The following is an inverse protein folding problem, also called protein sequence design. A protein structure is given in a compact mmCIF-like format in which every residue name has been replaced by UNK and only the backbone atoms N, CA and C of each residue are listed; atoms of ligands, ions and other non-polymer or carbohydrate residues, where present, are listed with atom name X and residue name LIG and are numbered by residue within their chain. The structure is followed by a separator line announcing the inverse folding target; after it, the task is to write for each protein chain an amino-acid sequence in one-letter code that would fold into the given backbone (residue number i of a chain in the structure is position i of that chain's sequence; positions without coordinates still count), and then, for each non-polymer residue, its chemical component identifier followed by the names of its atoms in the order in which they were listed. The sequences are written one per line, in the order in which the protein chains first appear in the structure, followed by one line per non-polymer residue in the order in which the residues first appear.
data_IF_356961225038
#
_entry.id   IF_356961225038
#
_cell.length_a   1.000
_cell.length_b   1.000
_cell.length_c   1.000
_cell.angle_alpha   90.00
_cell.angle_beta   90.00
_cell.angle_gamma   90.00
#
_symmetry.space_group_name_H-M   'P 1'
#
loop_
_entity.id
_entity.type
_entity.pdbx_description
1 polymer ?
#
# COMPACT_ATOMS: atom_id res chain seq x y z
N UNK A 1 -30.93 7.42 11.55
CA UNK A 1 -29.35 7.93 12.08
C UNK A 1 -28.12 6.30 12.21
N UNK A 2 -27.96 5.68 11.73
CA UNK A 2 -27.22 4.75 12.34
C UNK A 2 -25.68 4.76 12.47
N UNK A 3 -25.01 4.37 13.27
CA UNK A 3 -23.26 4.82 13.48
C UNK A 3 -22.54 3.86 12.73
N UNK A 4 -21.99 3.83 11.83
CA UNK A 4 -20.23 3.03 11.09
C UNK A 4 -19.89 2.85 12.02
N UNK A 5 -19.45 2.36 13.15
CA UNK A 5 -17.98 2.02 13.62
C UNK A 5 -17.37 1.42 12.76
N UNK A 6 -15.99 2.29 12.53
CA UNK A 6 -14.70 1.50 11.75
C UNK A 6 -13.52 1.43 13.02
N UNK A 7 -13.29 -0.12 12.38
CA UNK A 7 -11.82 0.18 13.74
C UNK A 7 -10.43 -0.29 13.34
N UNK A 8 -10.21 0.66 13.60
CA UNK A 8 -8.81 0.81 12.75
C UNK A 8 -7.68 0.06 14.28
N UNK A 9 -7.13 -0.86 14.02
CA UNK A 9 -5.84 -1.19 14.67
C UNK A 9 -4.83 -0.50 14.80
N UNK A 10 -4.11 0.07 15.96
CA UNK A 10 -2.91 0.66 15.75
C UNK A 10 -2.13 -0.30 16.57
N UNK A 11 -0.85 -0.22 16.16
CA UNK A 11 0.40 -1.24 16.70
C UNK A 11 1.05 -0.02 17.24
N UNK A 12 1.40 0.38 18.29
CA UNK A 12 2.16 1.24 18.53
C UNK A 12 3.49 0.33 20.37
N UNK A 13 4.56 0.74 19.36
CA UNK A 13 5.82 -0.03 19.31
C UNK A 13 6.27 1.81 20.61
N UNK A 14 6.43 1.30 21.96
CA UNK A 14 7.07 1.89 23.35
C UNK A 14 8.63 1.97 23.48
N UNK A 15 9.43 2.25 23.40
CA UNK A 15 10.46 2.07 24.17
C UNK A 15 10.80 2.42 25.54
N UNK A 16 11.99 1.61 25.90
CA UNK A 16 12.49 1.61 27.56
C UNK A 16 12.31 2.96 28.28
N UNK A 17 12.17 2.68 29.66
CA UNK A 17 12.46 3.93 30.55
C UNK A 17 11.90 3.62 32.03
N UNK A 18 12.02 2.50 32.95
CA UNK A 18 11.69 2.03 33.96
C UNK A 18 10.90 2.83 35.17
N UNK A 19 9.93 1.91 35.57
CA UNK A 19 9.83 1.45 37.28
C UNK A 19 8.40 0.84 37.12
N UNK A 20 8.30 -0.16 38.09
CA UNK A 20 7.60 -1.35 38.61
C UNK A 20 6.14 -0.66 38.20
N UNK A 21 5.86 -1.11 37.49
CA UNK A 21 4.23 -1.77 37.33
C UNK A 21 4.49 -2.56 35.52
N UNK A 22 4.19 -3.65 36.09
CA UNK A 22 4.07 -4.61 34.57
C UNK A 22 2.86 -3.96 33.61
N UNK A 23 3.41 -3.29 32.75
CA UNK A 23 2.66 -2.75 31.64
C UNK A 23 2.09 -3.76 30.52
N UNK A 24 0.90 -4.52 30.40
CA UNK A 24 0.09 -5.34 29.67
C UNK A 24 1.03 -5.65 28.91
N UNK A 25 1.46 -6.78 28.11
CA UNK A 25 2.45 -6.91 27.02
C UNK A 25 1.24 -6.41 25.83
N UNK A 26 1.44 -6.15 24.81
CA UNK A 26 0.63 -5.85 23.61
C UNK A 26 -0.56 -6.88 23.06
N UNK A 27 0.04 -7.96 23.01
CA UNK A 27 -0.98 -8.98 23.42
C UNK A 27 -2.48 -8.78 24.33
N UNK A 28 -1.97 -9.15 26.06
CA UNK A 28 -2.98 -8.60 26.83
C UNK A 28 -3.83 -7.43 26.20
N UNK A 29 -3.24 -6.25 25.77
CA UNK A 29 -4.14 -5.10 24.80
C UNK A 29 -4.94 -5.35 24.00
N UNK A 30 -4.47 -6.15 23.09
CA UNK A 30 -5.30 -6.42 21.73
C UNK A 30 -6.24 -8.14 22.42
N UNK A 31 -6.12 -8.74 23.29
CA UNK A 31 -6.93 -9.66 23.73
C UNK A 31 -7.95 -8.84 24.28
N UNK A 32 -7.34 -8.09 25.15
CA UNK A 32 -8.70 -6.97 25.91
C UNK A 32 -9.36 -6.00 25.42
N UNK A 33 -9.13 -5.62 24.15
CA UNK A 33 -9.60 -4.85 23.18
C UNK A 33 -10.68 -5.97 22.58
N UNK A 34 -10.55 -7.11 22.13
CA UNK A 34 -11.18 -7.65 21.35
C UNK A 34 -12.72 -8.50 22.37
N UNK A 35 -11.80 -8.86 23.38
CA UNK A 35 -12.87 -9.15 24.67
C UNK A 35 -14.15 -8.04 24.90
N UNK A 36 -13.38 -6.67 24.87
CA UNK A 36 -14.38 -5.88 24.89
C UNK A 36 -15.38 -5.83 23.70
N UNK A 37 -14.69 -5.76 22.17
CA UNK A 37 -15.30 -5.60 21.29
C UNK A 37 -16.71 -6.76 21.59
N UNK A 38 -16.15 -8.16 21.91
CA UNK A 38 -17.12 -9.00 21.81
C UNK A 38 -18.35 -8.99 22.91
N UNK A 39 -18.11 -8.08 24.23
CA UNK A 39 -19.11 -7.85 25.07
C UNK A 39 -19.93 -6.84 24.61
N UNK A 40 -19.79 -6.04 23.50
CA UNK A 40 -20.41 -4.73 23.30
C UNK A 40 -21.12 -5.37 22.24
N UNK A 41 -20.93 -6.51 21.17
CA UNK A 41 -21.71 -7.20 19.93
C UNK A 41 -22.40 -7.89 21.06
N UNK A 42 -22.00 -8.47 22.00
CA UNK A 42 -23.80 -9.17 22.81
C UNK A 42 -24.26 -8.72 23.76
N UNK A 43 -23.81 -7.44 24.31
CA UNK A 43 -25.35 -6.86 24.18
C UNK A 43 -26.49 -6.37 23.23
N UNK A 44 -26.49 -6.70 22.04
CA UNK A 44 -27.44 -6.32 20.68
C UNK A 44 -27.68 -7.70 20.56
N UNK A 45 -27.26 -8.89 20.96
CA UNK A 45 -27.07 -9.99 19.43
C UNK A 45 -26.69 -11.36 20.32
N UNK A 46 -27.19 -12.03 21.18
CA UNK A 46 -26.41 -13.01 21.49
C UNK A 46 -25.73 -14.00 20.84
N UNK A 47 -27.13 -14.42 19.84
CA UNK A 47 -25.82 -15.22 18.97
C UNK A 47 -24.77 -14.98 18.29
N UNK A 48 -24.67 -13.49 17.85
CA UNK A 48 -23.37 -13.35 17.58
C UNK A 48 -22.47 -13.10 18.32
N UNK A 49 -22.60 -12.89 19.78
CA UNK A 49 -21.34 -13.38 20.89
C UNK A 49 -21.40 -14.67 21.08
N UNK A 50 -21.93 -15.66 20.67
CA UNK A 50 -22.08 -17.17 20.57
C UNK A 50 -21.36 -17.57 19.28
N UNK A 51 -21.29 -17.24 18.54
CA UNK A 51 -20.51 -17.21 17.18
C UNK A 51 -19.51 -16.87 17.74
N UNK A 52 -18.97 -15.81 17.68
CA UNK A 52 -17.55 -14.81 18.17
C UNK A 52 -17.08 -16.16 18.99
N UNK A 53 -17.57 -16.74 20.00
CA UNK A 53 -16.80 -17.49 20.72
C UNK A 53 -16.43 -19.07 19.96
N UNK A 54 -16.58 -19.14 18.88
CA UNK A 54 -16.10 -20.34 17.82
C UNK A 54 -14.38 -19.82 17.62
N UNK A 55 -14.37 -18.80 17.37
CA UNK A 55 -13.59 -17.84 16.69
C UNK A 55 -11.90 -17.68 17.40
N UNK A 56 -11.63 -19.05 17.64
CA UNK A 56 -10.78 -19.35 19.27
C UNK A 56 -9.35 -18.74 18.67
N UNK A 57 -8.02 -18.97 19.49
CA UNK A 57 -7.12 -18.72 19.14
C UNK A 57 -6.12 -19.61 18.42
N UNK A 58 -6.44 -21.08 18.87
CA UNK A 58 -6.62 -22.26 18.28
C UNK A 58 -7.05 -22.55 16.64
N UNK A 59 -8.13 -21.90 16.66
CA UNK A 59 -8.54 -21.79 15.05
C UNK A 59 -8.09 -21.16 14.17
N UNK A 60 -7.74 -19.72 14.50
CA UNK A 60 -7.15 -18.82 13.83
C UNK A 60 -5.23 -19.22 13.85
N UNK A 61 -4.94 -19.31 14.67
CA UNK A 61 -3.52 -20.12 14.47
C UNK A 61 -3.30 -21.37 13.63
N UNK A 62 -4.61 -22.28 13.84
CA UNK A 62 -4.48 -23.53 12.90
C UNK A 62 -4.54 -23.19 11.36
N UNK A 63 -5.46 -22.26 10.89
CA UNK A 63 -5.53 -21.61 9.76
C UNK A 63 -4.04 -21.09 9.11
N UNK A 64 -3.68 -20.13 9.69
CA UNK A 64 -2.79 -19.48 9.61
C UNK A 64 -1.15 -20.22 9.64
N UNK A 65 -1.06 -21.56 10.45
CA UNK A 65 -0.15 -22.55 10.32
C UNK A 65 -0.46 -23.22 8.70
N UNK A 66 -1.54 -23.63 8.72
CA UNK A 66 -1.88 -24.27 7.20
C UNK A 66 -1.47 -23.55 6.03
N UNK A 67 -2.14 -21.94 5.76
CA UNK A 67 -1.61 -21.50 4.71
C UNK A 67 -0.05 -20.75 4.80
N UNK A 68 0.19 -20.49 5.89
CA UNK A 68 1.95 -20.51 6.11
C UNK A 68 2.72 -21.07 5.20
N UNK A 69 2.23 -23.14 5.44
CA UNK A 69 3.42 -24.01 4.94
C UNK A 69 4.27 -24.07 3.53
N UNK A 70 5.03 -23.92 3.32
CA UNK A 70 5.82 -23.96 2.54
C UNK A 70 5.63 -24.79 1.13
N UNK A 71 4.84 -25.74 1.69
CA UNK A 71 3.70 -26.09 0.48
C UNK A 71 2.94 -25.28 -0.68
N UNK A 72 2.67 -24.40 0.19
CA UNK A 72 2.28 -23.21 -0.67
C UNK A 72 2.85 -22.03 -1.39
N UNK A 73 3.90 -22.08 -1.20
CA UNK A 73 5.38 -21.71 -1.94
C UNK A 73 5.00 -19.99 -1.63
N UNK A 74 4.91 -19.40 -0.65
CA UNK A 74 4.64 -18.33 -0.25
C UNK A 74 3.50 -17.64 -1.05
N UNK A 75 2.74 -18.66 -1.77
CA UNK A 75 1.57 -17.86 -2.18
C UNK A 75 1.35 -16.43 -3.34
N UNK A 76 2.22 -16.62 -3.69
CA UNK A 76 2.41 -15.80 -5.30
C UNK A 76 1.46 -15.80 -6.49
N UNK A 77 1.15 -15.06 -6.19
CA UNK A 77 -0.13 -14.33 -7.38
C UNK A 77 0.24 -15.16 -9.22
N UNK A 78 -0.78 -15.99 -9.34
CA UNK A 78 -0.50 -17.04 -10.48
C UNK A 78 0.43 -18.18 -10.51
N UNK A 79 1.11 -18.85 -8.81
CA UNK A 79 1.79 -19.30 -8.81
C UNK A 79 1.09 -20.72 -8.67
N UNK A 80 1.54 -22.02 -8.37
CA UNK A 80 1.14 -23.24 -7.83
C UNK A 80 0.66 -22.99 -6.62
N UNK A 81 1.27 -22.28 -5.58
CA UNK A 81 1.13 -22.24 -4.70
C UNK A 81 -0.63 -20.91 -3.87
N UNK A 82 -0.66 -20.11 -4.73
CA UNK A 82 -1.51 -19.58 -5.15
C UNK A 82 -2.46 -20.48 -5.44
N UNK A 83 -2.80 -21.51 -6.54
CA UNK A 83 -3.43 -21.84 -7.07
C UNK A 83 -4.23 -23.29 -5.04
N UNK A 84 -3.52 -23.70 -4.88
CA UNK A 84 -2.56 -24.47 -3.77
C UNK A 84 -4.33 -23.66 -2.41
N UNK A 85 -3.67 -22.31 -2.51
CA UNK A 85 -4.26 -21.80 -1.30
C UNK A 85 -5.86 -21.04 -1.60
N UNK A 86 -6.25 -21.18 -2.37
CA UNK A 86 -7.23 -20.94 -3.48
C UNK A 86 -8.36 -22.11 -3.24
N UNK A 87 -7.61 -23.36 -3.51
CA UNK A 87 -8.22 -24.74 -3.40
C UNK A 87 -8.93 -25.12 -1.66
N UNK A 88 -7.98 -24.57 -1.33
CA UNK A 88 -8.12 -24.93 0.21
C UNK A 88 -8.84 -23.58 0.95
N UNK A 89 -9.07 -22.89 0.90
CA UNK A 89 -9.50 -21.65 1.21
C UNK A 89 -11.12 -21.72 0.47
N UNK A 90 -11.57 -22.24 -0.36
CA UNK A 90 -12.58 -22.47 -1.50
C UNK A 90 -13.48 -23.65 -0.35
N UNK A 91 -12.05 -24.84 -0.31
CA UNK A 91 -12.75 -26.22 0.75
C UNK A 91 -13.40 -25.33 2.16
N UNK A 92 -12.72 -24.33 2.92
CA UNK A 92 -13.16 -24.47 4.31
C UNK A 92 -14.32 -23.50 4.02
N UNK A 93 -14.66 -22.43 3.21
CA UNK A 93 -15.88 -21.81 2.77
C UNK A 93 -16.91 -23.21 2.58
N UNK A 94 -16.92 -24.15 1.61
CA UNK A 94 -17.87 -25.13 1.80
C UNK A 94 -18.47 -25.39 2.82
N UNK A 95 -16.94 -25.69 3.92
CA UNK A 95 -16.84 -26.61 5.12
C UNK A 95 -17.95 -25.76 6.01
N UNK A 96 -18.01 -24.56 6.16
CA UNK A 96 -18.36 -23.40 6.84
C UNK A 96 -20.14 -23.32 6.22
N UNK A 97 -20.30 -23.95 5.47
CA UNK A 97 -21.89 -23.82 4.60
C UNK A 97 -22.00 -22.65 4.06
N UNK A 98 -21.27 -21.95 3.56
CA UNK A 98 -21.32 -20.77 3.04
C UNK A 98 -21.49 -21.34 0.94
N UNK A 99 -22.40 -20.68 0.31
CA UNK A 99 -22.50 -21.01 -1.57
C UNK A 99 -21.49 -20.63 -2.20
N UNK A 100 -21.36 -20.91 -3.81
CA UNK A 100 -20.32 -20.38 -4.13
C UNK A 100 -21.03 -19.19 -4.64
N UNK A 101 -20.16 -18.05 -4.88
CA UNK A 101 -20.24 -16.48 -5.42
C UNK A 101 -20.05 -16.32 -6.54
N UNK A 102 -19.44 -16.80 -7.16
CA UNK A 102 -18.94 -16.24 -8.74
C UNK A 102 -20.09 -16.53 -9.65
N UNK A 103 -20.15 -15.54 -10.16
CA UNK A 103 -21.23 -15.71 -11.82
C UNK A 103 -21.59 -16.57 -12.27
N UNK A 104 -20.50 -17.92 -12.77
CA UNK A 104 -20.54 -18.74 -13.18
C UNK A 104 -21.21 -20.18 -12.22
N UNK A 105 -21.42 -19.76 -11.32
CA UNK A 105 -22.31 -20.30 -9.65
C UNK A 105 -20.63 -21.36 -9.41
N UNK A 106 -19.43 -20.97 -9.91
CA UNK A 106 -18.24 -22.06 -8.90
C UNK A 106 -17.51 -20.87 -7.94
N UNK A 107 -16.74 -20.95 -7.07
CA UNK A 107 -16.40 -20.44 -5.99
C UNK A 107 -14.63 -19.16 -6.50
N UNK A 108 -14.66 -19.54 -8.18
CA UNK A 108 -13.62 -18.30 -8.53
C UNK A 108 -14.16 -17.26 -9.42
N UNK A 109 -13.69 -16.21 -9.10
CA UNK A 109 -13.82 -15.19 -9.84
C UNK A 109 -12.38 -14.93 -10.67
N UNK A 110 -11.86 -15.32 -11.69
CA UNK A 110 -10.88 -15.37 -12.29
C UNK A 110 -9.95 -14.26 -13.45
N UNK A 111 -9.02 -13.44 -13.02
CA UNK A 111 -8.50 -12.41 -13.77
C UNK A 111 -7.23 -12.28 -13.90
N UNK A 112 -6.91 -11.76 -15.14
CA UNK A 112 -6.03 -11.75 -15.17
C UNK A 112 -4.75 -10.32 -14.52
N UNK A 113 -3.33 -10.59 -14.30
CA UNK A 113 -2.45 -9.48 -13.45
C UNK A 113 -1.34 -9.60 -14.79
N UNK A 114 -0.57 -8.46 -14.85
CA UNK A 114 0.13 -8.04 -15.00
C UNK A 114 1.65 -8.21 -14.26
N UNK A 115 2.59 -9.40 -14.72
CA UNK A 115 3.77 -9.24 -13.53
C UNK A 115 4.52 -7.91 -14.17
N UNK A 116 5.73 -7.19 -13.64
CA UNK A 116 6.10 -6.07 -13.90
C UNK A 116 7.40 -5.98 -13.15
N UNK A 117 8.64 -6.85 -14.05
CA UNK A 117 10.17 -6.73 -13.15
C UNK A 117 10.65 -6.07 -13.67
N UNK A 118 11.03 -4.72 -13.15
CA UNK A 118 11.95 -3.85 -13.78
C UNK A 118 13.16 -3.91 -13.06
N UNK A 119 14.45 -3.67 -14.33
CA UNK A 119 16.07 -3.88 -13.82
C UNK A 119 16.31 -2.69 -12.97
N UNK A 120 16.28 -2.60 -11.19
CA UNK A 120 16.58 -1.58 -10.78
C UNK A 120 18.25 -1.12 -11.24
N UNK A 121 18.77 0.48 -11.13
CA UNK A 121 19.87 0.68 -11.41
C UNK A 121 20.22 0.67 -9.75
N UNK A 122 22.16 0.61 -10.06
CA UNK A 122 22.58 0.56 -8.77
C UNK A 122 22.99 2.17 -8.25
N UNK A 123 22.58 2.93 -9.17
CA UNK A 123 22.71 4.42 -8.98
C UNK A 123 21.56 5.34 -9.49
N UNK A 124 21.43 6.08 -9.25
CA UNK A 124 20.40 7.28 -9.77
C UNK A 124 20.90 8.69 -9.76
N UNK A 125 21.14 9.54 -10.42
CA UNK A 125 21.62 10.95 -10.62
C UNK A 125 20.88 12.06 -10.87
N UNK A 126 21.16 12.93 -10.08
CA UNK A 126 20.45 14.44 -10.06
C UNK A 126 21.64 15.48 -9.77
N UNK A 127 21.17 16.10 -10.91
CA UNK A 127 22.01 17.43 -11.03
C UNK A 127 21.48 18.53 -11.32
N UNK A 128 21.84 19.92 -11.23
CA UNK A 128 21.28 21.20 -10.55
C UNK A 128 22.69 22.32 -9.75
N UNK A 129 22.18 23.16 -9.71
CA UNK A 129 22.52 24.41 -9.57
C UNK A 129 24.78 23.95 -9.30
N UNK A 130 24.99 23.68 -10.41
CA UNK A 130 26.48 23.54 -10.13
C UNK A 130 26.58 21.95 -9.54
N UNK A 131 25.71 21.23 -8.79
CA UNK A 131 26.05 20.13 -7.94
C UNK A 131 25.60 19.04 -9.22
N UNK A 132 25.95 17.84 -8.73
CA UNK A 132 25.14 16.17 -8.72
C UNK A 132 25.38 15.30 -7.62
N UNK A 133 24.31 14.98 -7.40
CA UNK A 133 24.06 13.82 -6.34
C UNK A 133 23.87 12.41 -6.84
N UNK A 134 24.51 11.41 -6.21
CA UNK A 134 24.21 9.94 -6.90
C UNK A 134 23.83 9.17 -5.84
N UNK A 135 22.70 8.93 -5.97
CA UNK A 135 21.46 8.11 -5.03
C UNK A 135 22.37 6.54 -4.90
N UNK A 136 22.46 5.55 -4.06
CA UNK A 136 22.47 3.99 -3.92
C UNK A 136 21.77 3.81 -3.90
N UNK A 137 21.23 2.72 -4.61
CA UNK A 137 19.81 1.47 -4.82
C UNK A 137 19.95 0.99 -3.67
N UNK A 138 18.92 0.60 -3.24
CA UNK A 138 18.44 -0.22 -1.61
C UNK A 138 18.58 0.98 -0.30
N UNK A 139 19.98 1.43 -0.01
CA UNK A 139 20.18 2.39 0.89
C UNK A 139 18.84 3.85 0.67
N UNK A 140 19.61 4.38 -0.57
CA UNK A 140 18.65 5.66 -0.48
C UNK A 140 17.21 6.28 -2.03
N UNK A 141 17.32 5.04 -2.29
CA UNK A 141 15.99 4.87 -2.65
C UNK A 141 15.42 3.83 -3.44
N UNK A 142 14.48 3.02 -3.87
CA UNK A 142 13.88 2.06 -4.85
C UNK A 142 12.82 2.93 -6.22
N UNK A 143 13.09 1.70 -6.48
CA UNK A 143 12.05 2.30 -8.09
C UNK A 143 11.66 1.37 -8.76
N UNK A 144 10.62 1.32 -9.00
CA UNK A 144 9.81 0.85 -10.38
C UNK A 144 9.55 1.13 -11.27
N UNK A 145 9.06 0.24 -12.92
CA UNK A 145 8.71 0.67 -13.80
C UNK A 145 6.95 1.05 -13.22
N UNK A 146 6.85 2.63 -14.33
CA UNK A 146 5.09 3.06 -14.17
C UNK A 146 4.51 2.39 -15.21
N UNK A 147 4.63 1.82 -15.82
CA UNK A 147 4.72 1.24 -17.20
C UNK A 147 4.63 0.06 -17.45
N UNK A 148 3.72 -0.71 -18.37
CA UNK A 148 3.46 -1.97 -18.94
C UNK A 148 3.95 -2.86 -20.04
N UNK A 149 5.50 -2.02 -20.23
CA UNK A 149 6.37 -1.96 -21.52
C UNK A 149 7.63 -2.60 -20.96
N UNK A 150 8.04 -3.06 -21.67
CA UNK A 150 9.88 -3.55 -21.89
C UNK A 150 10.75 -3.20 -21.72
N UNK A 151 10.48 -1.67 -21.65
CA UNK A 151 11.25 -0.23 -21.02
C UNK A 151 10.51 0.92 -20.66
N UNK A 152 11.15 1.08 -19.72
CA UNK A 152 10.88 2.30 -19.02
C UNK A 152 11.61 3.87 -19.06
N UNK A 153 11.56 5.02 -18.94
CA UNK A 153 12.63 6.32 -19.76
C UNK A 153 11.72 7.34 -19.15
N UNK A 154 13.26 7.85 -18.54
CA UNK A 154 13.10 9.47 -17.78
C UNK A 154 14.24 9.77 -18.33
N UNK A 155 14.15 10.96 -19.20
CA UNK A 155 14.99 11.96 -20.11
C UNK A 155 14.95 13.47 -19.55
N UNK A 156 16.11 13.73 -19.11
CA UNK A 156 16.74 15.33 -18.76
C UNK A 156 15.39 16.07 -17.80
N UNK A 157 14.16 15.02 -16.68
CA UNK A 157 13.16 15.47 -16.62
C UNK A 157 13.52 16.04 -15.19
N UNK A 158 13.00 17.66 -15.14
CA UNK A 158 12.71 18.21 -13.86
C UNK A 158 12.66 17.92 -12.84
N UNK A 159 13.04 18.03 -11.38
CA UNK A 159 12.34 17.54 -9.89
C UNK A 159 11.53 18.67 -9.52
N UNK A 160 10.29 18.78 -9.29
CA UNK A 160 9.51 19.55 -8.63
C UNK A 160 8.98 19.03 -7.20
N UNK A 161 9.28 19.43 -6.30
CA UNK A 161 8.43 19.40 -4.66
C UNK A 161 6.61 19.73 -5.23
N UNK A 162 6.04 18.77 -4.80
CA UNK A 162 4.46 18.55 -5.08
C UNK A 162 3.61 18.52 -3.91
N UNK A 163 4.29 19.15 -2.84
CA UNK A 163 3.39 18.91 -1.46
C UNK A 163 2.89 17.77 -1.22
N UNK A 164 1.33 17.20 -1.10
CA UNK A 164 0.83 15.83 -0.99
C UNK A 164 0.58 15.19 -2.65
N UNK A 165 0.35 16.45 -3.53
CA UNK A 165 0.30 15.80 -4.74
C UNK A 165 -0.96 15.77 -4.76
N UNK A 166 -2.35 16.34 -4.57
CA UNK A 166 -3.48 16.08 -4.27
C UNK A 166 -4.57 17.02 -4.40
N UNK A 167 -5.37 16.81 -5.71
CA UNK A 167 -6.41 17.32 -6.06
C UNK A 167 -7.80 16.78 -5.28
N UNK A 168 -8.48 17.23 -4.53
CA UNK A 168 -9.74 16.83 -3.83
C UNK A 168 -11.01 18.49 -3.46
N UNK A 169 -11.48 18.18 -4.65
CA UNK A 169 -12.23 19.72 -5.08
C UNK A 169 -13.46 19.88 -3.89
N UNK A 170 -13.87 18.34 -3.05
CA UNK A 170 -14.92 18.57 -2.24
C UNK A 170 -14.27 18.83 -0.75
N UNK A 171 -12.99 19.00 -0.43
CA UNK A 171 -12.28 19.44 0.07
C UNK A 171 -11.67 20.79 0.04
N UNK A 172 -12.04 21.75 -0.98
CA UNK A 172 -11.69 23.14 -1.47
C UNK A 172 -9.78 22.46 -1.62
N UNK A 173 -9.18 21.40 -1.84
CA UNK A 173 -7.85 21.36 -1.87
C UNK A 173 -6.84 20.63 -3.16
N UNK A 174 -5.90 21.88 -3.33
CA UNK A 174 -5.34 21.51 -5.18
C UNK A 174 -3.88 21.84 -4.42
N UNK A 175 -3.09 20.51 -4.66
CA UNK A 175 -1.83 21.22 -4.80
C UNK A 175 -0.96 21.69 -5.71
N UNK A 176 -2.08 21.71 -6.60
CA UNK A 176 -1.48 22.05 -8.53
C UNK A 176 -1.03 23.20 -9.12
N UNK A 177 -2.13 24.00 -8.21
CA UNK A 177 -2.77 24.94 -8.90
C UNK A 177 -2.50 25.78 -10.03
N UNK A 178 -2.68 24.97 -11.55
CA UNK A 178 -2.45 25.16 -12.76
C UNK A 178 -1.16 24.81 -12.97
N UNK A 179 0.11 24.41 -12.23
CA UNK A 179 1.46 24.22 -12.78
C UNK A 179 1.49 23.41 -13.64
N UNK A 180 2.21 23.41 -14.91
CA UNK A 180 2.69 22.92 -15.80
C UNK A 180 3.79 21.92 -15.03
N UNK A 181 3.15 20.65 -15.16
CA UNK A 181 4.10 19.71 -14.55
C UNK A 181 3.95 19.07 -15.66
N UNK A 182 3.96 18.70 -16.97
CA UNK A 182 4.43 17.68 -18.14
C UNK A 182 5.80 17.44 -18.42
N UNK A 183 5.95 16.04 -18.17
CA UNK A 183 7.49 15.60 -18.53
C UNK A 183 8.33 16.12 -17.34
N UNK A 184 7.72 16.46 -16.08
CA UNK A 184 8.28 16.42 -14.88
C UNK A 184 8.34 15.42 -13.84
N UNK A 185 9.31 15.07 -13.25
CA UNK A 185 9.42 14.35 -11.93
C UNK A 185 8.78 15.29 -10.49
N UNK A 186 7.75 14.31 -10.38
CA UNK A 186 7.62 15.12 -8.75
C UNK A 186 7.78 14.38 -7.31
N UNK A 187 8.49 15.48 -6.69
CA UNK A 187 9.10 14.68 -5.16
C UNK A 187 7.97 15.34 -4.11
N UNK A 188 6.90 14.19 -3.77
CA UNK A 188 5.87 14.00 -3.09
C UNK A 188 6.00 13.63 -1.39
N UNK A 189 5.24 14.41 -0.85
CA UNK A 189 5.02 13.98 0.67
C UNK A 189 3.61 12.18 0.64
N UNK A 190 4.57 11.61 1.73
CA UNK A 190 3.39 10.48 1.30
C UNK A 190 2.68 10.89 2.49
N UNK A 191 1.26 9.88 2.73
CA UNK A 191 -0.01 10.61 2.98
C UNK A 191 -0.67 11.84 2.96
N UNK A 192 -1.89 12.05 3.82
CA UNK A 192 -2.74 12.98 3.21
C UNK A 192 -2.55 14.36 4.44
N UNK A 193 -2.92 15.27 4.33
CA UNK A 193 -3.36 16.13 5.51
C UNK A 193 -4.03 15.95 6.42
N UNK A 194 -3.48 15.92 8.08
CA UNK A 194 -3.96 15.17 9.07
C UNK A 194 -3.69 15.77 10.58
N UNK A 195 -3.23 17.42 10.24
CA UNK A 195 -3.18 18.59 11.28
C UNK A 195 -4.38 19.11 11.81
N UNK A 196 -5.69 19.05 11.09
CA UNK A 196 -6.56 19.39 11.03
C UNK A 196 -7.86 18.54 11.30
N UNK A 197 -8.51 17.90 12.32
CA UNK A 197 -9.79 16.67 12.04
C UNK A 197 -10.81 17.18 11.36
N UNK A 198 -10.76 18.34 10.82
CA UNK A 198 -12.34 18.71 9.88
C UNK A 198 -11.32 18.85 8.56
N UNK A 199 -10.55 18.52 8.18
CA UNK A 199 -9.99 18.37 6.83
C UNK A 199 -9.86 16.78 7.19
N UNK A 200 -10.31 16.73 5.47
CA UNK A 200 -9.94 14.98 5.04
C UNK A 200 -10.82 14.41 6.06
N UNK A 201 -9.39 12.94 6.81
CA UNK A 201 -10.42 12.34 7.85
C UNK A 201 -9.39 12.51 9.03
N UNK A 202 -9.33 13.76 9.25
CA UNK A 202 -7.96 14.24 10.38
C UNK A 202 -6.88 12.84 10.33
N UNK A 203 -6.60 12.50 11.34
CA UNK A 203 -5.64 11.37 10.93
C UNK A 203 -6.14 10.18 10.81
N UNK A 204 -7.40 9.84 10.32
CA UNK A 204 -7.49 8.48 9.43
C UNK A 204 -7.11 8.83 8.20
N UNK A 205 -6.16 7.89 7.31
CA UNK A 205 -6.06 8.42 6.03
C UNK A 205 -6.82 7.85 5.15
N UNK A 206 -7.23 8.99 4.22
CA UNK A 206 -7.94 8.55 3.30
C UNK A 206 -7.54 7.73 1.84
N UNK A 207 -8.32 7.71 1.29
CA UNK A 207 -7.41 7.42 -0.34
C UNK A 207 -6.17 7.90 -1.27
N UNK A 208 -6.76 9.33 -0.50
CA UNK A 208 -5.44 10.55 -1.11
C UNK A 208 -4.21 10.32 -0.24
N UNK A 209 -3.98 9.62 0.85
CA UNK A 209 -2.83 9.35 1.39
C UNK A 209 -2.44 8.23 1.16
N UNK A 210 -3.12 7.37 0.01
CA UNK A 210 -2.53 6.10 -0.44
C UNK A 210 -1.15 6.38 -1.34
N UNK A 211 -0.28 5.26 -1.35
CA UNK A 211 1.20 5.63 -2.40
C UNK A 211 0.72 5.19 -3.93
N UNK A 212 -0.51 4.44 -4.10
CA UNK A 212 -1.11 4.30 -5.22
C UNK A 212 -1.43 5.59 -5.94
N UNK A 213 -2.29 6.08 -5.05
CA UNK A 213 -3.29 7.61 -5.06
C UNK A 213 -2.29 8.60 -5.58
N UNK A 214 -0.88 8.73 -4.94
CA UNK A 214 0.32 9.96 -5.25
C UNK A 214 0.39 9.49 -6.57
N UNK A 215 1.04 8.41 -7.19
CA UNK A 215 1.33 8.20 -8.74
C UNK A 215 0.47 8.14 -10.15
N UNK A 216 -0.65 7.71 -9.26
CA UNK A 216 -1.94 8.19 -10.12
C UNK A 216 -2.20 9.53 -10.71
N UNK A 217 -2.46 10.43 -9.39
CA UNK A 217 -2.70 11.68 -9.49
C UNK A 217 -1.02 12.53 -9.87
N UNK A 218 -0.23 12.18 -10.12
CA UNK A 218 1.19 12.89 -10.86
C UNK A 218 0.94 12.72 -12.63
N UNK A 219 0.47 11.11 -12.74
CA UNK A 219 0.12 10.99 -14.09
C UNK A 219 -0.88 11.47 -14.49
N UNK A 220 -2.11 11.71 -13.81
CA UNK A 220 -2.99 12.95 -14.47
C UNK A 220 -2.41 13.93 -14.54
N UNK A 221 -1.56 14.92 -13.54
CA UNK A 221 -0.73 15.78 -13.88
C UNK A 221 0.49 15.40 -15.51
N UNK A 222 0.07 14.87 -16.10
CA UNK A 222 1.60 14.76 -16.92
C UNK A 222 2.84 14.43 -16.72
N UNK A 223 2.83 14.47 -15.29
CA UNK A 223 4.48 13.78 -14.66
C UNK A 223 4.99 12.65 -15.39
N UNK A 224 6.11 12.49 -15.96
CA UNK A 224 6.91 11.11 -16.38
C UNK A 224 7.42 10.25 -15.14
N UNK A 225 7.16 10.67 -14.02
CA UNK A 225 7.74 10.08 -13.06
C UNK A 225 7.50 11.07 -11.56
N UNK A 226 7.33 9.82 -10.54
CA UNK A 226 6.89 10.40 -8.73
C UNK A 226 7.81 9.55 -7.94
N UNK A 227 8.36 10.28 -6.95
CA UNK A 227 9.32 10.44 -6.05
C UNK A 227 8.01 9.90 -4.41
N UNK A 228 8.12 9.30 -3.78
CA UNK A 228 7.26 9.58 -2.75
C UNK A 228 8.77 9.52 -1.50
N UNK A 229 8.77 10.25 -0.68
CA UNK A 229 9.35 10.50 0.44
C UNK A 229 8.96 9.74 1.79
N UNK A 230 9.92 8.81 2.13
CA UNK A 230 9.38 8.01 3.11
C UNK A 230 9.37 8.11 4.08
N UNK A 231 8.69 8.45 5.35
CA UNK A 231 8.97 8.72 6.61
C UNK A 231 8.41 7.65 7.44
N UNK A 232 8.58 6.41 8.52
CA UNK A 232 7.86 6.14 9.41
C UNK A 232 6.57 6.25 10.04
N UNK A 233 6.63 7.71 10.61
CA UNK A 233 5.88 8.04 10.79
C UNK A 233 4.51 7.58 9.71
N UNK A 234 4.74 8.32 8.37
CA UNK A 234 3.66 8.41 7.84
C UNK A 234 3.25 7.38 6.49
N UNK A 235 4.19 6.48 6.80
CA UNK A 235 4.20 5.27 6.10
C UNK A 235 3.56 4.28 7.17
N UNK A 236 3.40 4.87 8.11
CA UNK A 236 3.11 3.13 9.02
C UNK A 236 4.00 1.76 9.17
N UNK A 237 5.42 2.06 8.15
CA UNK A 237 6.32 1.33 8.64
C UNK A 237 7.77 2.02 8.30
N UNK A 238 8.89 1.03 8.59
CA UNK A 238 9.97 1.11 8.06
C UNK A 238 10.21 1.20 6.50
N UNK A 239 11.32 1.91 6.24
CA UNK A 239 11.95 1.91 4.84
C UNK A 239 12.22 0.82 4.10
N UNK A 240 12.75 -0.54 4.93
CA UNK A 240 13.00 -1.99 4.69
C UNK A 240 12.08 -2.87 4.17
N UNK A 241 10.31 -2.15 4.96
CA UNK A 241 9.12 -2.46 4.01
C UNK A 241 9.22 -2.12 2.20
N UNK A 242 9.98 -0.91 2.23
CA UNK A 242 9.81 -0.67 0.76
C UNK A 242 11.13 -1.18 -0.26
N UNK A 243 11.92 -1.37 0.44
CA UNK A 243 13.02 -2.28 -0.49
C UNK A 243 12.47 -3.66 -0.53
N UNK A 244 11.86 -4.33 0.31
CA UNK A 244 11.54 -5.86 0.47
C UNK A 244 10.28 -6.00 -0.47
N UNK A 245 9.37 -5.12 -0.19
CA UNK A 245 8.14 -5.36 -1.04
C UNK A 245 7.73 -4.48 -2.48
N UNK A 246 8.90 -3.41 -2.97
CA UNK A 246 9.23 -3.25 -4.07
C UNK A 246 10.23 -3.28 -5.21
N UNK A 247 10.74 -4.70 -4.69
CA UNK A 247 11.95 -5.16 -5.44
C UNK A 247 11.23 -6.64 -6.22
N UNK A 248 11.46 -6.86 -7.41
CA UNK A 248 11.01 -8.27 -7.85
C UNK A 248 9.82 -7.84 -8.72
N UNK A 249 9.33 -9.02 -8.86
CA UNK A 249 8.10 -8.85 -10.02
C UNK A 249 6.90 -7.96 -8.82
N UNK A 250 6.59 -6.93 -9.38
CA UNK A 250 5.43 -6.39 -9.29
C UNK A 250 3.73 -6.83 -9.85
N UNK A 251 2.92 -7.00 -9.04
CA UNK A 251 1.57 -7.71 -9.99
C UNK A 251 0.67 -6.79 -9.69
N UNK A 252 -0.29 -6.07 -10.94
CA UNK A 252 -1.59 -5.02 -11.32
C UNK A 252 -2.27 -5.93 -12.13
N UNK A 253 -3.18 -4.77 -11.95
CA UNK A 253 -4.14 -5.23 -13.36
C UNK A 253 -3.76 -4.73 -14.34
N UNK A 254 -4.01 -5.70 -16.07
CA UNK A 254 -3.52 -5.04 -17.38
C UNK A 254 -3.77 -3.52 -16.93
N UNK A 255 -2.72 -2.56 -17.68
CA UNK A 255 -3.48 -1.29 -17.87
C UNK A 255 -4.50 -0.82 -18.72
N UNK A 256 -5.52 -0.03 -18.06
CA UNK A 256 -6.64 1.05 -18.84
C UNK A 256 -6.14 2.04 -19.68
N UNK A 257 -7.50 2.84 -19.36
CA UNK A 257 -7.12 4.37 -19.96
C UNK A 257 -6.79 5.24 -19.39
N UNK A 258 -6.47 5.15 -17.79
CA UNK A 258 -5.85 5.37 -17.00
C UNK A 258 -4.23 6.12 -17.53
N UNK A 259 -3.79 7.01 -17.13
CA UNK A 259 -2.28 7.84 -17.56
C UNK A 259 -1.70 7.47 -16.78
N UNK A 260 -0.48 7.03 -16.79
CA UNK A 260 0.95 6.41 -16.22
C UNK A 260 1.89 7.03 -16.25
N UNK A 261 2.69 6.85 -14.57
CA UNK A 261 4.24 7.56 -15.24
C UNK A 261 5.05 6.88 -15.57
N UNK A 262 5.92 6.79 -16.23
CA UNK A 262 7.45 5.87 -16.24
C UNK A 262 7.74 4.88 -15.42
N UNK A 263 8.09 5.93 -14.26
CA UNK A 263 8.45 5.67 -13.02
C UNK A 263 7.81 6.01 -11.81
N UNK A 264 7.87 4.90 -10.86
CA UNK A 264 7.53 5.25 -9.48
C UNK A 264 8.67 4.75 -8.55
N UNK A 265 9.16 5.83 -7.85
CA UNK A 265 9.85 5.51 -7.06
C UNK A 265 9.86 6.29 -5.22
N UNK A 266 10.51 5.92 -4.42
CA UNK A 266 10.86 6.35 -3.12
C UNK A 266 12.21 6.44 -3.31
N UNK A 267 12.10 7.11 -1.72
CA UNK A 267 13.22 7.87 -1.38
C UNK A 267 13.09 8.01 0.14
N UNK A 268 14.60 7.74 0.83
CA UNK A 268 14.80 8.27 2.26
C UNK A 268 14.09 9.83 2.85
N UNK A 269 14.23 9.78 3.70
CA UNK A 269 13.48 11.07 4.30
C UNK A 269 15.02 12.03 3.64
N UNK A 270 16.13 11.28 4.45
CA UNK A 270 17.61 11.98 4.82
C UNK A 270 17.95 12.15 2.94
N UNK A 271 17.44 11.30 2.43
CA UNK A 271 17.74 11.75 0.68
C UNK A 271 17.21 12.58 0.03
N UNK A 272 15.78 13.06 0.81
CA UNK A 272 15.00 13.96 0.21
C UNK A 272 15.71 15.14 0.56
N UNK A 273 16.05 15.15 1.99
CA UNK A 273 16.50 16.60 2.53
C UNK A 273 18.20 16.93 2.07
N UNK A 274 18.71 16.02 1.67
CA UNK A 274 19.85 15.92 0.68
C UNK A 274 18.88 16.75 -0.81
N UNK A 275 18.40 16.24 -1.13
CA UNK A 275 18.17 16.46 -2.74
C UNK A 275 17.69 18.48 -2.82
N UNK A 276 16.58 18.49 -1.58
CA UNK A 276 16.29 19.80 -1.44
C UNK A 276 17.34 20.71 -1.38
N UNK A 277 17.98 20.21 0.10
CA UNK A 277 18.74 21.38 0.32
C UNK A 277 19.62 21.67 -0.76
N UNK A 278 20.01 20.78 -2.11
CA UNK A 278 20.84 20.52 -3.14
C UNK A 278 20.21 22.04 -3.92
N UNK A 279 18.90 21.93 -4.27
CA UNK A 279 18.25 23.38 -4.77
C UNK A 279 17.96 24.84 -3.70
N UNK A 280 18.65 24.29 -2.54
CA UNK A 280 18.82 25.77 -1.26
C UNK A 280 17.53 25.80 -0.38
N UNK A 281 16.48 24.60 -0.84
CA UNK A 281 15.71 24.73 0.26
C UNK A 281 16.00 23.72 1.69
N UNK A 282 15.17 23.95 2.31
CA UNK A 282 14.84 23.15 3.75
C UNK A 282 13.61 22.56 3.07
N UNK A 283 13.66 20.68 3.93
CA UNK A 283 12.27 20.29 3.85
C UNK A 283 11.44 20.80 4.44
N UNK A 284 11.51 20.86 5.72
CA UNK A 284 10.56 21.24 6.86
C UNK A 284 9.90 22.36 6.53
N UNK A 285 11.10 23.63 5.98
CA UNK A 285 9.85 24.58 5.74
C UNK A 285 9.14 24.16 4.27
N UNK A 286 10.21 23.72 3.38
CA UNK A 286 8.96 22.97 2.40
C UNK A 286 7.19 22.35 3.00
N UNK A 287 7.02 21.02 3.63
CA UNK A 287 6.47 20.78 4.44
C UNK A 287 5.44 21.98 5.07
N UNK A 288 5.58 22.62 5.90
CA UNK A 288 5.28 23.90 6.33
C UNK A 288 4.16 24.43 5.34
N UNK A 289 5.01 24.43 4.35
CA UNK A 289 4.50 25.48 3.25
C UNK A 289 3.12 24.86 2.14
N UNK A 290 3.50 23.35 2.01
CA UNK A 290 2.65 22.03 1.63
C UNK A 290 1.30 22.05 2.67
N UNK A 291 1.27 22.52 4.17
CA UNK A 291 0.18 22.50 4.75
C UNK A 291 -1.04 23.54 4.43
N UNK A 292 -0.41 24.70 3.86
CA UNK A 292 -1.84 25.68 3.32
C UNK A 292 -2.36 25.15 1.98
N UNK A 293 -3.61 25.52 2.16
CA UNK A 293 -4.21 25.81 0.85
C UNK A 293 -3.85 26.57 -0.43
N UNK A 294 -3.15 27.15 -0.03
CA UNK A 294 -2.20 28.23 -0.81
C UNK A 294 -1.14 27.72 -1.52
N UNK A 295 -0.96 26.60 -1.22
CA UNK A 295 0.70 25.83 -1.85
C UNK A 295 0.56 26.12 -3.50
N UNK A 296 1.41 26.34 -3.96
CA UNK A 296 1.87 25.56 -5.19
C UNK A 296 3.55 25.16 -5.30
N UNK A 297 3.12 24.11 -6.42
CA UNK A 297 4.84 23.55 -6.81
C UNK A 297 5.80 24.01 -6.87
N UNK A 298 6.85 23.72 -6.63
CA UNK A 298 8.03 24.26 -6.16
C UNK A 298 9.05 23.70 -6.83
N UNK A 299 9.35 23.96 -8.66
CA UNK A 299 10.63 23.61 -8.98
C UNK A 299 11.96 23.73 -8.28
N UNK A 300 12.50 22.96 -8.36
CA UNK A 300 13.76 22.73 -7.46
C UNK A 300 15.22 22.79 -8.40
N UNK A 301 15.03 23.22 -9.82
CA UNK A 301 15.96 23.44 -10.96
C UNK A 301 16.81 22.12 -10.72
N UNK A 302 16.48 21.09 -10.40
CA UNK A 302 17.15 19.47 -10.62
C UNK A 302 16.93 19.13 -11.67
N UNK A 303 17.76 18.41 -12.38
CA UNK A 303 17.17 17.29 -13.38
C UNK A 303 17.25 15.98 -13.22
N UNK A 304 17.09 14.77 -13.79
CA UNK A 304 17.63 13.53 -13.37
C UNK A 304 16.83 12.91 -14.96
N UNK A 305 17.58 11.79 -15.26
CA UNK A 305 17.66 10.84 -16.51
C UNK A 305 17.60 9.51 -15.27
N UNK A 306 16.78 8.41 -16.27
CA UNK A 306 16.56 7.23 -15.75
C UNK A 306 16.73 5.85 -16.64
N UNK A 307 16.79 4.99 -16.67
CA UNK A 307 16.64 3.64 -17.99
C UNK A 307 16.05 2.34 -17.16
N UNK A 308 15.36 1.87 -17.16
CA UNK A 308 14.78 0.32 -17.00
C UNK A 308 14.79 -0.45 -17.99
N UNK A 309 15.15 -1.62 -18.27
CA UNK A 309 14.74 -2.39 -18.36
C UNK A 309 13.33 -3.45 -17.94
N UNK A 310 12.60 -3.89 -18.45
CA UNK A 310 11.19 -4.53 -17.88
C UNK A 310 10.89 -5.20 -18.49
N UNK A 311 10.73 -6.65 -17.26
CA UNK A 311 10.15 -8.08 -17.63
C UNK A 311 8.71 -7.75 -17.66
N UNK A 312 8.15 -8.04 -18.64
CA UNK A 312 6.49 -8.37 -18.40
C UNK A 312 6.44 -9.65 -18.40
N UNK A 313 5.93 -9.99 -17.26
CA UNK A 313 4.68 -11.43 -17.66
C UNK A 313 2.93 -11.13 -17.53
N UNK A 314 2.10 -12.16 -18.14
CA UNK A 314 0.91 -12.12 -17.82
C UNK A 314 0.54 -13.32 -16.66
N UNK A 315 -0.31 -13.51 -15.97
CA UNK A 315 -0.48 -14.36 -15.14
C UNK A 315 -2.03 -14.52 -14.78
N UNK A 316 -2.68 -15.39 -14.89
CA UNK A 316 -4.14 -15.55 -14.21
C UNK A 316 -4.22 -15.90 -12.62
N UNK A 317 -4.93 -15.48 -11.70
CA UNK A 317 -5.11 -15.27 -10.51
C UNK A 317 -7.14 -15.62 -10.48
N UNK A 318 -7.47 -15.58 -9.01
CA UNK A 318 -8.69 -15.14 -8.79
C UNK A 318 -9.45 -15.19 -7.48
N UNK A 319 -10.54 -14.15 -7.33
CA UNK A 319 -10.61 -13.78 -6.08
C UNK A 319 -11.63 -14.88 -6.04
N UNK A 320 -11.73 -15.39 -4.91
CA UNK A 320 -12.38 -16.53 -4.15
C UNK A 320 -13.87 -15.63 -3.58
N UNK A 321 -15.18 -16.12 -3.88
CA UNK A 321 -16.51 -15.58 -3.66
C UNK A 321 -17.39 -16.55 -3.13
N UNK A 322 -17.55 -16.36 -1.71
CA UNK A 322 -18.78 -17.29 -0.90
C UNK A 322 -19.47 -16.32 -0.04
N UNK A 323 -21.34 -16.64 -0.77
CA UNK A 323 -22.12 -16.19 -0.04
C UNK A 323 -22.71 -16.73 0.90
N UNK A 324 -22.97 -16.10 2.02
CA UNK A 324 -23.98 -16.66 2.82
C UNK A 324 -25.40 -15.73 2.75
N UNK A 325 -26.44 -16.54 1.92
CA UNK A 325 -27.81 -15.45 1.46
C UNK A 325 -28.49 -15.24 2.65
N UNK A 326 -28.88 -13.76 2.58
CA UNK A 326 -29.51 -13.01 3.18
C UNK A 326 -31.31 -14.03 3.76
N UNK A 327 -31.35 -13.91 5.31
CA UNK A 327 -33.22 -14.22 5.43
C UNK A 327 -34.42 -13.04 4.92
N UNK A 328 -33.77 -12.02 5.25
CA UNK A 328 -34.70 -10.69 5.03
C UNK A 328 -35.22 -10.50 3.57
N UNK A 329 -36.71 -10.94 2.77
CA UNK A 329 -36.46 -10.21 1.61
C UNK A 329 -37.01 -9.43 1.31
N UNK A 330 -36.99 -7.83 2.50
CA UNK A 330 -36.81 -6.62 2.06
C UNK A 330 -35.43 -6.55 1.82
N UNK A 331 -34.66 -7.08 2.63
CA UNK A 331 -32.77 -6.47 2.62
C UNK A 331 -32.03 -7.25 1.42
N UNK A 332 -32.88 -8.34 0.62
CA UNK A 332 -32.24 -9.19 -0.31
C UNK A 332 -31.70 -9.10 -1.02
N UNK A 333 -31.37 -7.66 -1.98
CA UNK A 333 -30.93 -6.67 -2.71
C UNK A 333 -29.89 -6.40 -2.04
N UNK A 334 -29.21 -6.29 -0.85
CA UNK A 334 -28.37 -5.48 0.00
C UNK A 334 -27.52 -6.64 0.52
N UNK A 335 -25.90 -5.97 0.60
CA UNK A 335 -24.82 -7.10 0.06
C UNK A 335 -24.10 -6.80 1.66
N UNK A 336 -23.77 -7.09 2.55
CA UNK A 336 -22.63 -6.69 3.06
C UNK A 336 -21.31 -7.40 3.04
N UNK A 337 -20.17 -6.92 2.51
CA UNK A 337 -18.84 -7.66 1.79
C UNK A 337 -18.14 -7.68 2.79
N UNK A 338 -16.97 -8.45 2.91
CA UNK A 338 -16.17 -8.66 3.68
C UNK A 338 -14.64 -9.34 2.96
N UNK A 339 -13.86 -8.44 2.76
CA UNK A 339 -12.50 -9.12 2.11
C UNK A 339 -11.53 -8.96 2.56
N UNK A 340 -10.29 -9.96 1.98
CA UNK A 340 -9.15 -10.16 2.80
C UNK A 340 -8.50 -10.83 1.83
N UNK A 341 -6.96 -10.18 1.29
CA UNK A 341 -5.89 -11.01 0.31
C UNK A 341 -5.39 -12.16 0.84
N UNK A 342 -5.25 -13.39 0.24
CA UNK A 342 -4.80 -14.60 0.45
C UNK A 342 -3.47 -14.60 -0.76
N UNK A 343 -3.17 -13.84 -1.39
CA UNK A 343 -1.95 -14.35 -1.96
C UNK A 343 -0.66 -13.23 -0.81
N UNK A 344 0.49 -13.71 -1.78
CA UNK A 344 1.69 -13.11 -0.49
C UNK A 344 2.95 -13.02 -1.55
N UNK A 345 4.24 -12.87 -1.21
CA UNK A 345 5.20 -12.16 -2.07
C UNK A 345 5.92 -13.72 -3.08
N UNK A 346 5.25 -14.75 -2.53
CA UNK A 346 5.67 -16.23 -3.19
C UNK A 346 7.03 -16.52 -2.54
N UNK A 347 8.03 -16.81 -3.98
CA UNK A 347 9.51 -17.04 -3.54
C UNK A 347 10.30 -15.94 -3.61
N UNK A 348 11.15 -15.55 -3.42
CA UNK A 348 12.30 -14.49 -3.35
C UNK A 348 13.42 -15.10 -3.40
N UNK A 349 14.38 -13.81 -3.08
CA UNK A 349 15.66 -14.09 -2.72
C UNK A 349 15.85 -14.88 -1.16
N UNK A 350 16.58 -15.95 -1.29
CA UNK A 350 17.08 -16.48 -0.10
C UNK A 350 17.57 -15.82 0.75
N UNK A 351 17.16 -16.05 2.28
CA UNK A 351 17.97 -15.15 3.44
C UNK A 351 19.15 -15.79 3.91
N UNK A 352 19.41 -15.19 4.85
CA UNK A 352 20.95 -15.86 5.36
C UNK A 352 20.66 -17.38 5.96
N UNK A 353 19.73 -17.81 6.23
CA UNK A 353 18.83 -19.17 6.51
C UNK A 353 19.13 -19.76 5.45
N UNK A 354 19.00 -19.46 4.27
CA UNK A 354 18.79 -20.02 3.21
C UNK A 354 17.04 -20.47 2.59
N UNK A 355 16.43 -19.74 3.18
CA UNK A 355 15.00 -19.83 2.93
C UNK A 355 14.83 -18.79 1.84
N UNK A 356 13.66 -19.14 0.82
CA UNK A 356 13.45 -17.99 0.04
C UNK A 356 11.88 -18.12 -0.27
N UNK A 357 11.32 -18.73 0.92
CA UNK A 357 9.61 -18.75 0.27
C UNK A 357 9.29 -17.46 1.59
N UNK A 358 8.68 -16.77 1.18
CA UNK A 358 7.45 -15.31 1.95
C UNK A 358 6.03 -16.34 2.74
N UNK A 359 6.27 -17.08 4.03
CA UNK A 359 5.21 -17.59 4.52
C UNK A 359 4.18 -16.70 5.18
#
# INVERSE_FOLDING_TARGET
MKKILTFVAALAVAGCGGSDAEAPTPAAEVQQAANSAVAEAGEGNPAAALAAQEITDDYMRGIIAEISDDRYEGRGPGSRGDEMARAYLAGRMQELGLEPGAADGGWEQPFELVGVNAQQPESWTFTGHDKSMTLKQWDQFIVSSGVQEDRAVIEDAELVFAGYAIEAPEYDWDDFKDVDLEGKVLLIMNNDPDWDPDLFGGETRLWYGRWDYKYLSAARQGAVGAIIIHTSPSAGYPFQVVQTSWTGVQFELPAGDEPRTQMNGWVTEDTARELVAMAGYDLDDLREAAYNRDFEPVPLGITTSLAMDVEIRRVESANLLGLIPGSDPELSDEVVVYTAHHDHLGIGTPGEDGDAIYN
#
